data_IF_605144103078
#
_entry.id   IF_605144103078
#
_cell.length_a   1.000
_cell.length_b   1.000
_cell.length_c   1.000
_cell.angle_alpha   90.00
_cell.angle_beta   90.00
_cell.angle_gamma   90.00
#
_symmetry.space_group_name_H-M   'P 1'
#
loop_
_entity.id
_entity.type
_entity.pdbx_description
1 polymer ?
#
# COMPACT_ATOMS: atom_id res chain seq x y z
N UNK A 1 -4.46 -48.81 12.14
CA UNK A 1 -4.93 -47.42 12.38
C UNK A 1 -4.48 -46.04 13.54
N UNK A 2 -4.11 -46.81 14.59
CA UNK A 2 -3.63 -45.86 16.00
C UNK A 2 -2.54 -45.07 15.63
N UNK A 3 -1.65 -45.40 14.36
CA UNK A 3 -0.67 -44.61 13.93
C UNK A 3 -0.75 -43.47 12.69
N UNK A 4 -2.19 -43.39 12.18
CA UNK A 4 -2.69 -42.63 11.45
C UNK A 4 -3.39 -41.45 12.10
N UNK A 5 -4.09 -41.64 12.85
CA UNK A 5 -4.54 -40.92 14.22
C UNK A 5 -3.44 -40.10 14.52
N UNK A 6 -2.87 -40.40 15.34
CA UNK A 6 -1.09 -39.87 15.84
C UNK A 6 -0.68 -38.80 14.47
N UNK A 7 -0.45 -39.08 13.48
CA UNK A 7 -0.31 -38.53 12.38
C UNK A 7 -0.76 -37.27 11.62
N UNK A 8 -2.40 -37.65 11.70
CA UNK A 8 -3.42 -36.82 11.51
C UNK A 8 -3.70 -35.48 12.36
N UNK A 9 -3.34 -35.94 13.94
CA UNK A 9 -3.22 -35.01 14.83
C UNK A 9 -1.95 -34.31 15.04
N UNK A 10 -1.01 -34.50 14.19
CA UNK A 10 0.43 -34.05 14.56
C UNK A 10 0.05 -32.48 13.95
N UNK A 11 -0.28 -33.05 12.35
CA UNK A 11 -0.59 -32.58 11.23
C UNK A 11 -1.51 -31.23 11.41
N UNK A 12 -2.39 -31.18 12.73
CA UNK A 12 -3.98 -30.90 12.40
C UNK A 12 -3.14 -29.35 13.46
N UNK A 13 -2.42 -29.58 14.37
CA UNK A 13 -1.38 -28.38 15.50
C UNK A 13 -0.39 -27.83 15.19
N UNK A 14 0.03 -28.17 13.65
CA UNK A 14 1.11 -27.54 12.70
C UNK A 14 0.15 -26.22 12.03
N UNK A 15 -0.98 -26.43 11.75
CA UNK A 15 -1.55 -25.84 10.75
C UNK A 15 -2.13 -24.68 11.70
N UNK A 16 -2.82 -24.50 13.03
CA UNK A 16 -2.68 -23.58 13.36
C UNK A 16 -1.92 -22.47 13.93
N UNK A 17 -0.46 -22.32 13.87
CA UNK A 17 0.32 -21.26 14.20
C UNK A 17 0.97 -20.27 13.46
N UNK A 18 -0.21 -19.83 12.07
CA UNK A 18 0.14 -18.36 11.33
C UNK A 18 -0.26 -17.71 11.74
N UNK A 19 0.95 -17.23 12.04
CA UNK A 19 1.41 -15.90 12.87
C UNK A 19 1.00 -15.03 11.41
N UNK A 20 0.47 -14.76 10.41
CA UNK A 20 0.44 -13.74 9.47
C UNK A 20 0.13 -12.44 9.91
N UNK A 21 1.25 -11.63 10.00
CA UNK A 21 1.31 -10.22 10.72
C UNK A 21 0.27 -9.78 10.00
N UNK A 22 -0.87 -8.91 10.23
CA UNK A 22 -1.32 -8.14 9.61
C UNK A 22 -1.08 -6.53 9.51
N UNK A 23 -0.58 -6.12 8.18
CA UNK A 23 -0.11 -4.78 8.13
C UNK A 23 -1.27 -3.69 7.85
N UNK A 24 -1.96 -3.03 8.80
CA UNK A 24 -2.64 -1.77 8.70
C UNK A 24 -1.76 -0.31 8.31
N UNK A 25 -1.83 -0.21 7.06
CA UNK A 25 -1.64 1.39 6.96
C UNK A 25 -2.85 2.59 7.24
N UNK A 26 -1.94 3.01 8.52
CA UNK A 26 -2.62 4.32 9.32
C UNK A 26 -3.30 5.10 7.88
N UNK A 27 -4.42 5.65 7.62
CA UNK A 27 -4.81 6.72 7.09
C UNK A 27 -4.07 7.93 7.45
N UNK A 28 -3.02 8.55 6.56
CA UNK A 28 -2.03 9.69 7.02
C UNK A 28 -3.19 10.66 6.80
N UNK A 29 -3.27 11.98 7.35
CA UNK A 29 -4.00 13.12 6.96
C UNK A 29 -3.26 13.77 5.56
N UNK A 30 -3.98 13.45 4.47
CA UNK A 30 -3.69 14.02 2.99
C UNK A 30 -4.21 14.94 2.76
N UNK A 31 -3.65 16.16 2.28
CA UNK A 31 -4.06 17.25 1.82
C UNK A 31 -4.24 16.74 0.21
N UNK A 32 -5.73 17.12 -0.32
CA UNK A 32 -6.36 16.90 -1.49
C UNK A 32 -6.11 18.31 -2.21
N UNK A 33 -5.69 18.24 -3.42
CA UNK A 33 -5.48 19.47 -4.25
C UNK A 33 -6.36 19.54 -5.33
N UNK A 34 -7.42 19.91 -5.63
CA UNK A 34 -8.98 19.71 -6.32
C UNK A 34 -8.29 20.19 -7.26
N UNK A 35 -7.73 21.61 -7.57
CA UNK A 35 -7.36 22.39 -8.89
C UNK A 35 -5.62 22.39 -8.84
N UNK A 36 -5.36 21.50 -9.59
CA UNK A 36 -3.70 21.32 -10.38
C UNK A 36 -3.64 23.12 -11.03
N UNK A 37 -2.62 23.30 -10.79
CA UNK A 37 -1.78 24.54 -11.28
C UNK A 37 -2.07 24.61 -12.93
N UNK A 38 -2.12 25.67 -13.66
CA UNK A 38 -1.61 25.88 -15.09
C UNK A 38 -0.73 24.54 -15.57
N UNK A 39 0.50 25.56 -14.05
CA UNK A 39 1.87 24.85 -15.08
C UNK A 39 2.73 24.49 -14.24
N UNK A 40 1.73 22.81 -14.33
CA UNK A 40 2.60 21.39 -13.80
C UNK A 40 3.38 20.82 -15.16
N UNK A 41 4.72 20.49 -14.40
CA UNK A 41 5.67 19.18 -14.94
C UNK A 41 5.27 18.27 -14.90
N UNK A 42 5.17 17.18 -15.61
CA UNK A 42 5.28 15.81 -15.67
C UNK A 42 6.31 14.75 -15.55
N UNK A 43 6.87 14.36 -13.94
CA UNK A 43 7.84 13.42 -13.63
C UNK A 43 7.50 11.90 -13.77
N UNK A 44 8.53 11.05 -13.72
CA UNK A 44 8.66 9.73 -14.53
C UNK A 44 10.02 8.93 -13.22
N UNK A 45 9.42 8.18 -11.84
CA UNK A 45 10.52 8.18 -10.63
C UNK A 45 9.89 7.02 -10.64
N UNK A 46 10.84 5.96 -10.47
CA UNK A 46 10.35 4.35 -10.59
C UNK A 46 9.40 3.92 -11.57
N UNK A 47 9.45 4.64 -12.67
CA UNK A 47 8.59 3.72 -13.97
C UNK A 47 7.18 4.20 -13.61
N UNK A 48 7.12 5.26 -12.20
CA UNK A 48 5.72 5.70 -12.08
C UNK A 48 5.41 7.46 -12.60
N UNK A 49 4.46 7.50 -12.97
CA UNK A 49 4.06 9.20 -13.02
C UNK A 49 3.91 9.97 -12.08
N UNK A 50 4.30 11.61 -12.31
CA UNK A 50 3.86 11.56 -10.93
C UNK A 50 3.93 13.80 -11.56
N UNK A 51 3.11 14.36 -11.09
CA UNK A 51 3.22 15.93 -11.53
C UNK A 51 3.83 16.81 -10.35
N UNK A 52 4.99 17.38 -10.83
CA UNK A 52 5.58 18.13 -10.14
C UNK A 52 5.36 20.02 -10.21
N UNK A 53 5.33 20.43 -9.01
CA UNK A 53 5.09 21.73 -9.25
C UNK A 53 5.28 22.23 -7.43
N UNK A 54 5.70 23.50 -7.18
CA UNK A 54 6.37 24.38 -6.25
C UNK A 54 7.08 23.44 -5.19
N UNK A 55 8.36 22.65 -5.75
CA UNK A 55 9.04 21.96 -5.65
C UNK A 55 8.80 19.99 -4.64
N UNK A 56 7.39 20.40 -5.22
CA UNK A 56 6.61 18.94 -4.50
C UNK A 56 6.23 17.92 -5.64
N UNK A 57 5.92 16.63 -5.22
CA UNK A 57 5.67 15.70 -6.26
C UNK A 57 4.16 15.66 -5.99
N UNK A 58 3.11 15.12 -7.20
CA UNK A 58 2.16 14.71 -6.88
C UNK A 58 1.68 13.86 -7.20
N UNK A 59 0.23 13.04 -7.01
CA UNK A 59 -0.16 11.78 -7.67
C UNK A 59 -1.75 12.09 -7.66
N UNK A 60 -1.96 11.57 -9.00
CA UNK A 60 -3.51 11.97 -8.90
C UNK A 60 -4.80 10.78 -8.84
N UNK A 61 -5.70 11.09 -7.92
CA UNK A 61 -6.81 10.14 -7.40
C UNK A 61 -7.67 10.66 -7.72
N UNK A 62 -8.76 9.75 -7.98
CA UNK A 62 -10.31 10.30 -7.91
C UNK A 62 -10.63 11.36 -7.29
N UNK A 63 -10.50 11.90 -6.27
CA UNK A 63 -10.72 13.20 -5.86
C UNK A 63 -9.74 14.19 -5.57
N UNK A 64 -8.82 14.24 -6.84
CA UNK A 64 -7.94 15.35 -6.78
C UNK A 64 -6.53 14.83 -6.82
N UNK A 65 -5.26 15.74 -6.59
CA UNK A 65 -3.83 15.63 -6.44
C UNK A 65 -3.51 15.33 -5.03
N UNK A 66 -2.67 14.36 -4.85
CA UNK A 66 -2.29 14.61 -3.46
C UNK A 66 -0.80 14.55 -3.68
N UNK A 67 -0.34 15.28 -2.15
CA UNK A 67 1.09 15.39 -2.16
C UNK A 67 1.86 13.92 -1.83
N UNK A 68 2.95 14.01 -2.32
CA UNK A 68 3.30 12.81 -2.44
C UNK A 68 5.28 12.74 -2.18
N UNK A 69 5.71 11.99 -0.64
CA UNK A 69 6.88 12.17 -0.40
C UNK A 69 7.61 10.94 -1.40
N UNK A 70 7.77 11.26 -2.58
CA UNK A 70 9.23 10.51 -3.63
C UNK A 70 10.43 10.23 -3.44
#
# INVERSE_FOLDING_TARGET
>A
MRTLFISLSVICMISFTSCATRVVANPSSVTVVKTAPKHYKTVIVKGKRYYFWNGKHYRKTRRGCVFVKV
#
